data_IF_483460690513
#
_entry.id   IF_483460690513
#
_cell.length_a   1.000
_cell.length_b   1.000
_cell.length_c   1.000
_cell.angle_alpha   90.00
_cell.angle_beta   90.00
_cell.angle_gamma   90.00
#
_symmetry.space_group_name_H-M   'P 1'
#
loop_
_entity.id
_entity.type
_entity.pdbx_description
1 polymer ?
#
# COMPACT_ATOMS: atom_id res chain seq x y z
N UNK A 1 69.05 -3.04 2.11
CA UNK A 1 69.70 -3.81 1.12
C UNK A 1 69.13 -3.24 -0.03
N UNK A 2 69.00 -2.55 -0.62
CA UNK A 2 69.11 -2.12 -2.13
C UNK A 2 68.33 -1.44 -2.91
N UNK A 3 67.73 -0.53 -2.77
CA UNK A 3 67.80 0.66 -3.81
C UNK A 3 68.49 0.50 -5.17
N UNK A 4 67.88 0.98 -6.26
CA UNK A 4 67.96 2.04 -7.07
C UNK A 4 66.71 2.27 -8.35
N UNK A 5 66.59 3.17 -8.11
CA UNK A 5 66.46 4.59 -9.24
C UNK A 5 66.44 3.96 -11.24
N UNK A 6 65.63 4.63 -11.36
CA UNK A 6 65.40 4.85 -12.80
C UNK A 6 64.62 5.72 -13.45
N UNK A 7 65.65 7.06 -13.29
CA UNK A 7 64.61 8.30 -14.10
C UNK A 7 64.87 8.22 -15.58
N UNK A 8 63.86 9.09 -15.64
CA UNK A 8 63.96 9.98 -17.27
C UNK A 8 62.96 10.02 -18.42
N UNK A 9 61.95 10.71 -18.70
CA UNK A 9 61.72 11.58 -19.67
C UNK A 9 60.37 12.03 -20.44
N UNK A 10 59.97 13.34 -20.95
CA UNK A 10 59.08 13.34 -21.12
C UNK A 10 59.54 14.05 -22.34
N UNK A 11 58.45 13.83 -23.90
CA UNK A 11 58.75 15.13 -24.06
C UNK A 11 56.95 15.82 -24.54
N UNK A 12 56.93 16.86 -24.59
CA UNK A 12 56.04 17.92 -24.73
C UNK A 12 55.50 17.55 -26.56
N UNK A 13 54.48 18.05 -26.42
CA UNK A 13 53.32 18.13 -27.51
C UNK A 13 51.99 18.11 -27.81
N UNK A 14 51.98 19.82 -27.80
CA UNK A 14 50.94 20.78 -27.45
C UNK A 14 49.83 20.07 -29.58
N UNK A 15 48.57 20.38 -29.24
CA UNK A 15 47.76 20.30 -30.16
C UNK A 15 46.94 20.81 -29.67
N UNK A 16 46.28 22.07 -29.72
CA UNK A 16 44.79 22.52 -30.05
C UNK A 16 43.63 22.00 -30.48
N UNK A 17 42.56 21.14 -29.86
CA UNK A 17 41.23 21.29 -30.66
C UNK A 17 40.54 21.65 -30.44
N UNK A 18 39.93 22.57 -30.29
CA UNK A 18 38.53 23.06 -30.31
C UNK A 18 37.16 22.17 -30.62
N UNK A 19 36.42 21.37 -29.70
CA UNK A 19 35.22 21.04 -30.00
C UNK A 19 34.64 21.82 -28.88
N UNK A 20 33.20 22.73 -29.59
CA UNK A 20 32.74 22.59 -28.67
C UNK A 20 31.66 21.52 -28.15
N UNK A 21 31.66 20.92 -27.85
CA UNK A 21 30.52 20.02 -27.62
C UNK A 21 29.43 20.24 -26.66
N UNK A 22 28.06 20.36 -27.28
CA UNK A 22 26.91 21.11 -26.98
C UNK A 22 26.78 20.54 -25.25
N UNK A 23 25.79 21.34 -24.42
CA UNK A 23 25.45 21.13 -23.43
C UNK A 23 24.01 20.48 -24.06
N UNK A 24 24.27 19.01 -24.24
CA UNK A 24 23.09 17.82 -23.64
C UNK A 24 21.96 18.41 -22.17
N UNK A 25 20.93 19.40 -22.87
CA UNK A 25 20.08 19.26 -22.12
C UNK A 25 19.85 17.82 -21.37
N UNK A 26 20.44 17.78 -20.06
CA UNK A 26 19.67 16.40 -19.18
C UNK A 26 18.90 17.16 -18.92
N UNK A 27 17.62 16.64 -19.47
CA UNK A 27 16.13 16.84 -19.07
C UNK A 27 16.52 16.24 -17.66
N UNK A 28 16.12 16.94 -16.72
CA UNK A 28 15.93 16.38 -15.01
C UNK A 28 15.12 15.32 -15.30
N UNK A 29 15.21 13.90 -14.68
CA UNK A 29 14.68 12.39 -14.18
C UNK A 29 13.15 13.08 -14.18
N UNK A 30 12.30 12.69 -14.84
CA UNK A 30 10.82 12.98 -14.78
C UNK A 30 10.29 12.74 -13.17
N UNK A 31 10.04 13.38 -12.38
CA UNK A 31 9.44 12.57 -11.39
C UNK A 31 8.05 11.88 -11.73
N UNK A 32 7.95 10.79 -11.56
CA UNK A 32 7.14 10.13 -12.03
C UNK A 32 6.02 9.82 -11.31
N UNK A 33 6.39 10.55 -9.98
CA UNK A 33 4.96 10.60 -8.77
C UNK A 33 4.37 11.56 -9.46
N UNK A 34 4.11 13.03 -9.93
CA UNK A 34 3.94 13.49 -10.78
C UNK A 34 2.63 13.49 -11.63
N UNK A 35 3.24 12.40 -12.06
CA UNK A 35 2.65 12.21 -13.32
C UNK A 35 1.52 10.82 -13.00
N UNK A 36 1.48 9.98 -11.86
CA UNK A 36 0.51 9.37 -11.51
C UNK A 36 -0.96 9.94 -11.46
N UNK A 37 -1.51 9.11 -12.52
CA UNK A 37 -2.84 9.44 -12.68
C UNK A 37 -4.04 9.78 -11.49
N UNK A 38 -3.56 9.40 -10.92
CA UNK A 38 -4.16 9.25 -8.95
C UNK A 38 -3.44 10.10 -7.61
N UNK A 39 -3.88 10.97 -6.85
CA UNK A 39 -2.89 11.08 -5.83
C UNK A 39 -2.68 9.87 -4.94
N UNK A 40 -2.38 9.43 -3.96
CA UNK A 40 -2.08 8.44 -3.07
C UNK A 40 -3.65 7.40 -3.22
N UNK A 41 -3.53 6.42 -3.00
CA UNK A 41 -4.90 5.17 -3.17
C UNK A 41 -4.52 4.66 -1.82
N UNK A 42 -5.95 4.66 -1.47
CA UNK A 42 -6.20 3.55 0.08
C UNK A 42 -7.02 3.23 -0.15
N UNK A 43 -6.95 1.46 0.22
CA UNK A 43 -7.50 0.32 0.31
C UNK A 43 -7.82 -0.12 1.39
N UNK A 44 -9.36 -0.25 1.84
CA UNK A 44 -9.99 -0.98 2.70
C UNK A 44 -10.89 -2.01 2.77
N UNK A 45 -11.19 -2.90 3.42
CA UNK A 45 -11.94 -4.02 2.98
C UNK A 45 -11.67 -4.81 4.22
N UNK A 46 -12.64 -5.86 4.26
CA UNK A 46 -12.98 -7.13 5.44
C UNK A 46 -11.61 -7.30 5.18
N UNK A 47 -11.42 -8.60 6.20
CA UNK A 47 -9.98 -9.62 6.50
C UNK A 47 -10.50 -10.27 4.82
N UNK A 48 -9.53 -11.02 4.09
CA UNK A 48 -9.18 -11.19 2.91
C UNK A 48 -9.81 -10.69 1.94
N UNK A 49 -9.98 -9.64 1.79
CA UNK A 49 -10.36 -8.68 0.47
C UNK A 49 -9.19 -8.60 -0.10
N UNK A 50 -7.96 -8.53 0.00
CA UNK A 50 -6.74 -8.53 -0.74
C UNK A 50 -5.74 -7.49 -1.19
N UNK A 51 -6.27 -6.47 0.20
CA UNK A 51 -5.87 -4.81 0.62
C UNK A 51 -4.17 -4.96 -0.09
N UNK A 52 -3.66 -5.94 0.85
CA UNK A 52 -2.32 -6.01 0.04
C UNK A 52 -1.96 -6.69 -0.67
N UNK A 53 -2.37 -7.45 -1.44
CA UNK A 53 -1.73 -8.08 -2.73
C UNK A 53 -2.35 -6.68 -3.76
N UNK A 54 -2.97 -5.93 -3.73
CA UNK A 54 -3.88 -5.56 -4.85
C UNK A 54 -3.21 -3.72 -4.98
N UNK A 55 -2.65 -3.38 -3.68
CA UNK A 55 -2.09 -2.16 -3.14
C UNK A 55 -0.48 -2.42 -3.84
N UNK A 56 -0.15 -3.56 -3.66
CA UNK A 56 1.41 -3.92 -4.43
C UNK A 56 1.34 -3.83 -6.06
N UNK A 57 0.16 -4.22 -6.60
CA UNK A 57 -0.18 -4.22 -7.75
C UNK A 57 -0.32 -2.73 -8.39
N UNK A 58 -0.99 -1.95 -7.59
CA UNK A 58 -1.52 -0.54 -7.73
C UNK A 58 -0.25 0.19 -7.74
N UNK A 59 1.15 0.18 -7.09
CA UNK A 59 1.99 1.45 -6.83
C UNK A 59 2.81 1.43 -7.96
N UNK A 60 2.59 3.06 -8.08
CA UNK A 60 3.46 3.32 -9.87
C UNK A 60 4.95 3.32 -9.24
N UNK A 61 5.29 3.45 -10.86
CA UNK A 61 7.11 3.07 -9.97
C UNK A 61 7.81 4.80 -9.58
N UNK A 62 8.23 4.05 -8.79
CA UNK A 62 9.18 4.56 -7.81
C UNK A 62 8.55 5.26 -6.39
N UNK A 63 7.48 4.50 -6.63
CA UNK A 63 5.96 5.22 -5.24
C UNK A 63 6.33 4.28 -3.94
N UNK A 64 5.66 4.07 -3.41
CA UNK A 64 5.63 3.12 -1.76
C UNK A 64 4.02 2.21 -1.99
N UNK A 65 4.77 1.01 -1.74
CA UNK A 65 3.42 -0.03 -1.46
C UNK A 65 3.99 0.38 0.34
N UNK A 66 3.06 0.59 1.15
CA UNK A 66 2.10 0.22 2.63
C UNK A 66 1.67 -0.38 3.04
N UNK A 67 1.59 -1.86 4.02
CA UNK A 67 0.98 -1.95 4.27
C UNK A 67 0.82 -2.11 5.89
N UNK A 68 -0.58 -1.83 6.16
CA UNK A 68 -0.42 -1.21 7.58
C UNK A 68 -0.49 -2.42 9.03
N UNK A 69 -0.71 -3.41 8.55
CA UNK A 69 -0.36 -4.82 9.39
C UNK A 69 0.93 -4.72 9.56
N UNK A 70 1.81 -5.24 8.28
CA UNK A 70 3.50 -5.05 8.47
C UNK A 70 3.75 -3.90 9.23
N UNK A 71 3.42 -2.66 9.11
CA UNK A 71 3.64 -1.34 10.10
C UNK A 71 3.55 -1.49 11.40
N UNK A 72 2.46 -1.89 11.48
CA UNK A 72 1.73 -2.17 13.45
C UNK A 72 2.40 -3.54 13.83
N UNK A 73 2.96 -4.07 13.46
CA UNK A 73 3.80 -5.67 13.74
C UNK A 73 4.99 -5.28 13.82
N UNK A 74 5.69 -4.20 12.97
CA UNK A 74 7.27 -3.87 13.74
C UNK A 74 7.32 -3.18 14.25
N UNK A 75 6.38 -1.75 14.35
CA UNK A 75 6.20 -1.03 15.39
C UNK A 75 6.28 -1.49 17.47
N UNK A 76 5.72 -3.18 17.21
CA UNK A 76 4.96 -3.38 18.15
C UNK A 76 6.82 -4.23 18.39
N UNK A 77 7.23 -4.55 17.73
CA UNK A 77 8.44 -5.90 17.60
C UNK A 77 8.13 -6.94 17.94
N UNK A 78 7.10 -7.76 16.67
CA UNK A 78 6.31 -8.75 17.00
C UNK A 78 6.46 -9.43 15.25
N UNK A 79 6.30 -10.47 15.28
CA UNK A 79 5.75 -11.25 14.03
C UNK A 79 4.30 -10.85 13.72
N UNK A 80 4.29 -10.66 12.31
CA UNK A 80 2.88 -9.77 11.33
C UNK A 80 1.83 -11.20 11.42
N UNK A 81 2.05 -12.01 11.34
CA UNK A 81 1.41 -13.78 11.78
C UNK A 81 0.70 -13.81 13.10
N UNK A 82 1.88 -13.58 14.16
CA UNK A 82 1.72 -13.84 15.23
C UNK A 82 1.10 -12.30 16.08
N UNK A 83 1.10 -11.04 15.72
CA UNK A 83 0.73 -9.92 16.35
C UNK A 83 -0.58 -10.03 17.12
N UNK A 84 -1.87 -10.58 16.31
CA UNK A 84 -2.80 -10.87 17.07
C UNK A 84 -3.14 -11.63 18.41
N UNK A 85 -2.57 -12.34 18.49
CA UNK A 85 -2.09 -13.75 19.18
C UNK A 85 -1.63 -13.35 20.44
N UNK A 86 -0.52 -12.81 20.25
CA UNK A 86 0.89 -12.34 21.34
C UNK A 86 0.42 -11.18 22.32
N UNK A 87 -0.18 -10.09 21.23
CA UNK A 87 -0.44 -8.52 21.79
C UNK A 87 -1.83 -8.66 21.95
N UNK A 88 -2.24 -7.97 22.80
CA UNK A 88 -3.31 -7.47 23.72
C UNK A 88 -3.86 -6.60 22.59
N UNK A 89 -5.16 -7.07 22.62
CA UNK A 89 -6.11 -6.14 21.10
C UNK A 89 -6.23 -4.79 21.85
N UNK A 90 -6.39 -3.87 22.96
CA UNK A 90 -6.81 -2.79 22.68
C UNK A 90 -4.80 -2.24 22.63
N UNK A 91 -3.94 -3.11 22.92
CA UNK A 91 -2.07 -2.27 22.34
C UNK A 91 -2.16 -2.44 20.95
N UNK A 92 -2.87 -3.58 20.15
CA UNK A 92 -2.21 -3.52 19.15
C UNK A 92 -3.42 -2.72 18.23
N UNK A 93 -4.76 -2.18 18.64
CA UNK A 93 -6.11 -1.20 17.84
C UNK A 93 -5.45 0.37 18.38
N UNK A 94 -4.60 0.42 19.51
CA UNK A 94 -3.60 1.46 19.63
C UNK A 94 -2.62 2.23 18.68
N UNK A 95 -2.33 0.62 18.80
CA UNK A 95 -0.61 0.88 17.92
C UNK A 95 -1.08 1.00 16.34
N UNK A 96 -1.78 -0.01 15.84
CA UNK A 96 -2.90 0.18 14.40
C UNK A 96 -3.07 1.79 13.82
N UNK A 97 -3.86 2.36 14.98
CA UNK A 97 -4.78 3.76 14.48
C UNK A 97 -3.53 4.82 14.21
N UNK A 98 -2.34 4.58 15.28
CA UNK A 98 -1.16 5.58 15.08
C UNK A 98 -0.48 5.02 14.25
N UNK A 99 -0.30 4.03 13.65
CA UNK A 99 0.43 3.62 12.21
C UNK A 99 0.01 4.19 11.23
N UNK A 100 -1.61 3.89 11.19
CA UNK A 100 -2.26 4.06 10.18
C UNK A 100 -2.26 5.80 9.76
N UNK A 101 -2.89 6.83 10.88
CA UNK A 101 -2.61 8.32 10.61
C UNK A 101 -1.37 8.29 9.97
N UNK A 102 -0.15 7.76 10.29
CA UNK A 102 1.24 8.56 10.13
C UNK A 102 1.28 7.90 8.64
N UNK A 103 0.92 6.94 8.47
CA UNK A 103 0.91 6.02 6.92
C UNK A 103 -0.13 7.22 6.12
N UNK A 104 -1.63 7.76 6.75
CA UNK A 104 -1.82 8.55 5.84
C UNK A 104 -1.35 9.76 5.23
N UNK A 105 -1.08 10.43 6.70
CA UNK A 105 -0.50 11.79 6.40
C UNK A 105 1.11 11.94 5.88
N UNK A 106 1.83 11.05 5.83
CA UNK A 106 2.69 10.71 4.61
C UNK A 106 2.80 10.23 3.43
N UNK A 107 1.72 9.68 3.27
CA UNK A 107 1.23 9.30 1.70
C UNK A 107 1.17 10.34 0.58
N UNK A 108 1.72 10.26 -0.49
CA UNK A 108 2.41 11.01 -1.39
C UNK A 108 1.65 10.62 -2.77
N UNK A 109 1.82 11.27 -3.64
CA UNK A 109 0.89 10.63 -4.97
C UNK A 109 1.53 9.41 -5.54
N UNK A 110 0.60 8.73 -5.94
CA UNK A 110 1.26 7.27 -6.54
C UNK A 110 1.54 6.56 -5.29
N UNK A 111 1.99 6.54 -4.08
CA UNK A 111 1.85 5.44 -2.97
C UNK A 111 0.52 5.02 -2.96
N UNK A 112 0.41 3.68 -3.06
CA UNK A 112 -0.88 2.61 -2.57
C UNK A 112 -0.77 2.20 -1.22
N UNK A 113 -1.31 2.08 -0.11
CA UNK A 113 -1.60 1.61 1.34
C UNK A 113 -2.93 0.86 1.58
N UNK A 114 -2.01 -0.35 2.05
CA UNK A 114 -3.00 -1.43 1.96
C UNK A 114 -3.59 -1.05 3.71
N UNK A 115 -4.72 -0.74 4.26
CA UNK A 115 -5.08 -0.29 5.52
C UNK A 115 -6.05 -1.49 6.08
N UNK A 116 -6.84 -2.08 5.27
CA UNK A 116 -7.63 -2.95 5.74
C UNK A 116 -9.04 -2.76 6.64
N UNK A 117 -9.48 -2.77 7.48
CA UNK A 117 -11.03 -2.16 8.09
C UNK A 117 -10.45 -2.52 9.44
N UNK A 118 -9.81 -2.62 10.32
CA UNK A 118 -9.30 -3.04 11.28
C UNK A 118 -9.36 -1.30 12.46
N UNK A 119 -8.61 -0.22 11.88
CA UNK A 119 -8.63 0.69 12.57
C UNK A 119 -9.56 1.89 12.28
N UNK A 120 -10.86 1.48 11.10
CA UNK A 120 -11.49 2.79 10.51
C UNK A 120 -12.34 2.79 11.41
N UNK A 121 -12.25 2.41 12.84
CA UNK A 121 -13.14 2.89 13.83
C UNK A 121 -12.74 3.81 14.84
N UNK A 122 -11.26 4.45 14.60
CA UNK A 122 -10.80 5.46 15.37
C UNK A 122 -11.09 6.64 14.63
N UNK A 123 -11.30 7.68 15.38
CA UNK A 123 -11.76 9.27 14.67
C UNK A 123 -10.01 9.79 14.36
N UNK A 124 -9.05 9.34 14.75
CA UNK A 124 -8.17 10.23 14.33
C UNK A 124 -8.00 9.22 13.13
N UNK A 125 -7.77 7.88 12.75
CA UNK A 125 -8.21 7.57 11.23
C UNK A 125 -8.78 8.44 10.35
N UNK A 126 -10.28 8.50 10.47
CA UNK A 126 -11.20 8.87 9.84
C UNK A 126 -10.52 10.64 9.48
N UNK A 127 -10.22 11.44 10.27
CA UNK A 127 -9.26 12.78 10.23
C UNK A 127 -8.73 12.23 9.16
N UNK A 128 -7.48 11.47 8.97
CA UNK A 128 -6.73 11.18 8.47
C UNK A 128 -7.18 10.99 7.08
N UNK A 129 -8.03 10.33 6.89
CA UNK A 129 -8.74 9.84 5.61
C UNK A 129 -9.40 11.21 4.80
N UNK A 130 -10.20 12.16 5.64
CA UNK A 130 -10.59 13.40 4.95
C UNK A 130 -9.61 14.18 4.65
N UNK A 131 -8.56 14.54 5.11
CA UNK A 131 -7.24 15.22 4.74
C UNK A 131 -6.50 14.31 3.95
N UNK A 132 -6.36 13.61 3.69
CA UNK A 132 -6.07 12.67 2.83
C UNK A 132 -6.69 13.20 1.40
N UNK A 133 -7.78 12.59 1.35
CA UNK A 133 -9.15 13.08 0.36
C UNK A 133 -9.00 14.70 0.06
N UNK A 134 -8.65 15.70 0.88
CA UNK A 134 -8.68 17.13 0.70
C UNK A 134 -7.07 17.39 -0.36
N UNK A 135 -6.01 16.28 -0.04
CA UNK A 135 -5.40 16.39 -0.96
C UNK A 135 -5.04 15.67 -2.38
N UNK A 136 -6.07 15.35 -2.88
CA UNK A 136 -6.56 14.51 -3.97
C UNK A 136 -6.02 12.52 -4.25
N UNK A 137 -5.96 12.73 -2.83
CA UNK A 137 -6.20 10.72 -2.07
C UNK A 137 -7.42 10.53 -2.68
N UNK A 138 -7.88 8.80 -3.09
CA UNK A 138 -8.58 8.32 -3.03
C UNK A 138 -8.83 6.78 -2.18
N UNK A 139 -9.48 6.40 -1.62
CA UNK A 139 -10.12 5.55 -0.60
C UNK A 139 -11.15 4.72 -1.61
N UNK A 140 -10.39 3.32 -1.94
CA UNK A 140 -11.40 2.30 -2.16
C UNK A 140 -11.61 1.15 -1.10
N UNK A 141 -13.01 0.66 -1.57
CA UNK A 141 -13.01 -1.04 -0.63
C UNK A 141 -13.15 -1.56 -1.64
N UNK A 142 -12.24 -2.63 -1.30
CA UNK A 142 -12.48 -4.23 -1.84
C UNK A 142 -13.73 -5.17 -0.73
N UNK A 143 -14.08 -5.53 -1.38
CA UNK A 143 -15.41 -6.54 -0.95
C UNK A 143 -14.94 -8.34 -1.69
N UNK A 144 -16.02 -8.80 -1.30
CA UNK A 144 -15.68 -10.38 -1.94
C UNK A 144 -16.99 -10.63 -1.44
N UNK A 145 -17.43 -11.86 -2.08
CA UNK A 145 -18.76 -12.81 -1.30
C UNK A 145 -18.15 -13.35 -0.04
N UNK A 146 -19.07 -13.93 0.85
CA UNK A 146 -18.78 -14.39 2.55
C UNK A 146 -17.98 -15.60 2.28
N UNK A 147 -18.31 -16.28 1.74
CA UNK A 147 -17.76 -17.48 1.50
C UNK A 147 -16.10 -17.53 0.96
N UNK A 148 -16.31 -16.37 0.13
CA UNK A 148 -14.69 -16.13 -0.37
C UNK A 148 -13.96 -15.62 0.03
N UNK A 149 -14.35 -14.84 1.47
CA UNK A 149 -13.34 -14.14 2.01
C UNK A 149 -13.53 -15.32 3.34
N UNK A 150 -14.48 -16.21 3.48
CA UNK A 150 -14.23 -17.30 4.37
C UNK A 150 -13.37 -18.26 4.20
N UNK A 151 -12.77 -18.60 2.62
CA UNK A 151 -11.71 -19.34 2.05
C UNK A 151 -10.34 -18.92 2.43
N UNK A 152 -10.77 -17.39 2.14
CA UNK A 152 -9.19 -16.84 2.07
C UNK A 152 -8.60 -16.68 3.96
N UNK A 153 -9.43 -16.74 4.43
CA UNK A 153 -9.37 -16.76 5.77
C UNK A 153 -9.01 -18.28 6.69
N UNK A 154 -8.94 -19.48 5.64
CA UNK A 154 -8.90 -20.92 6.09
C UNK A 154 -10.10 -21.36 7.29
N UNK A 155 -11.29 -20.14 6.84
CA UNK A 155 -12.53 -21.09 7.30
C UNK A 155 -13.53 -21.70 6.48
N UNK A 156 -13.02 -22.35 5.73
CA UNK A 156 -14.00 -23.29 4.75
C UNK A 156 -13.36 -24.79 4.76
N UNK A 157 -12.73 -25.26 5.55
CA UNK A 157 -12.58 -26.38 6.18
C UNK A 157 -13.43 -27.18 6.77
N UNK A 158 -13.75 -28.60 6.50
CA UNK A 158 -15.20 -29.34 6.36
C UNK A 158 -16.03 -28.97 7.97
N UNK A 159 -17.16 -28.84 7.88
CA UNK A 159 -17.76 -28.68 9.05
C UNK A 159 -17.58 -29.46 9.99
N UNK A 160 -16.72 -29.16 10.75
CA UNK A 160 -17.05 -29.78 12.44
C UNK A 160 -17.88 -28.97 13.02
N UNK A 161 -18.64 -29.53 13.97
CA UNK A 161 -19.96 -29.20 14.22
C UNK A 161 -19.37 -27.82 15.66
N UNK A 162 -18.40 -28.10 16.08
CA UNK A 162 -17.50 -26.96 16.82
C UNK A 162 -16.76 -25.96 15.96
N UNK A 163 -17.19 -25.64 14.70
CA UNK A 163 -17.04 -24.37 14.21
C UNK A 163 -17.82 -23.48 13.86
N UNK A 164 -19.22 -23.79 14.29
CA UNK A 164 -20.44 -23.42 13.86
C UNK A 164 -21.00 -22.07 14.42
N UNK A 165 -20.37 -21.56 15.59
CA UNK A 165 -20.55 -20.62 16.79
C UNK A 165 -19.39 -19.67 16.09
N UNK A 166 -18.06 -20.06 15.55
CA UNK A 166 -17.06 -19.22 14.99
C UNK A 166 -17.65 -18.50 13.81
N UNK A 167 -17.92 -19.44 12.84
CA UNK A 167 -18.27 -19.21 11.62
C UNK A 167 -19.65 -18.07 11.32
N UNK A 168 -20.52 -18.12 12.47
CA UNK A 168 -21.33 -17.25 12.47
C UNK A 168 -20.81 -15.50 12.94
N UNK A 169 -20.18 -16.32 14.07
CA UNK A 169 -19.66 -15.00 14.30
C UNK A 169 -18.58 -13.89 13.50
N UNK A 170 -17.99 -14.31 13.01
CA UNK A 170 -17.24 -14.32 11.65
C UNK A 170 -17.88 -13.58 10.33
N UNK A 171 -19.03 -14.31 10.10
CA UNK A 171 -20.05 -13.88 8.84
C UNK A 171 -20.53 -12.35 9.39
N UNK A 172 -20.99 -12.23 10.64
CA UNK A 172 -21.37 -10.69 11.52
C UNK A 172 -20.35 -10.05 11.16
N UNK A 173 -18.83 -10.36 11.69
CA UNK A 173 -18.01 -9.35 11.67
C UNK A 173 -17.66 -8.85 10.24
N UNK A 174 -17.51 -10.14 9.06
CA UNK A 174 -17.59 -9.27 8.15
C UNK A 174 -18.38 -8.37 7.96
N UNK A 175 -19.59 -8.43 7.80
CA UNK A 175 -20.79 -7.45 7.60
C UNK A 175 -20.82 -6.62 8.12
N UNK A 176 -20.56 -6.19 9.38
CA UNK A 176 -20.24 -5.08 9.76
C UNK A 176 -19.00 -4.41 9.31
N UNK A 177 -17.69 -5.20 9.28
CA UNK A 177 -16.92 -4.42 8.54
C UNK A 177 -16.99 -3.99 6.65
N UNK A 178 -18.13 -4.57 5.85
CA UNK A 178 -18.19 -4.14 5.01
C UNK A 178 -19.11 -3.24 4.62
N UNK A 179 -20.09 -3.03 5.97
CA UNK A 179 -20.87 -1.72 5.83
C UNK A 179 -20.04 -0.14 6.08
N UNK A 180 -19.15 -0.91 7.37
CA UNK A 180 -18.07 0.82 7.14
C UNK A 180 -17.37 0.95 6.57
N UNK A 181 -16.39 -0.17 5.41
CA UNK A 181 -15.72 -0.15 4.50
C UNK A 181 -16.90 1.48 3.44
N UNK A 182 -18.10 0.61 2.87
CA UNK A 182 -19.01 0.82 2.41
C UNK A 182 -18.84 2.52 2.45
N UNK A 183 -19.17 2.94 3.75
CA UNK A 183 -19.48 3.86 4.26
C UNK A 183 -18.44 4.97 4.07
N UNK A 184 -17.55 4.40 3.87
CA UNK A 184 -16.00 5.65 4.18
C UNK A 184 -15.28 5.27 2.64
N UNK A 185 -15.79 4.89 1.29
CA UNK A 185 -15.15 4.49 0.23
C UNK A 185 -15.34 5.81 -0.88
N UNK A 186 -14.83 6.14 -1.28
CA UNK A 186 -14.57 6.34 -2.50
C UNK A 186 -15.49 5.96 -3.78
N UNK A 187 -14.91 5.06 -3.96
CA UNK A 187 -15.15 3.70 -5.07
C UNK A 187 -15.15 2.27 -4.35
N UNK A 188 -15.63 1.60 -4.37
CA UNK A 188 -15.94 -0.20 -4.31
C UNK A 188 -15.33 -1.24 -5.57
N UNK A 189 -14.86 -2.00 -5.43
CA UNK A 189 -14.54 -3.26 -5.96
C UNK A 189 -14.87 -4.58 -5.84
N UNK A 190 -15.77 -5.30 -6.10
CA UNK A 190 -15.53 -6.71 -5.32
C UNK A 190 -14.57 -7.26 -6.47
N UNK A 191 -13.92 -8.35 -5.28
CA UNK A 191 -12.50 -9.28 -5.86
C UNK A 191 -12.87 -10.66 -5.92
N UNK A 192 -13.63 -10.96 -5.96
CA UNK A 192 -14.93 -12.62 -5.63
C UNK A 192 -14.29 -13.15 -7.10
N UNK A 193 -13.26 -14.26 -7.16
CA UNK A 193 -13.12 -14.86 -8.20
C UNK A 193 -11.48 -14.11 -9.20
N UNK A 194 -11.90 -13.11 -8.77
CA UNK A 194 -10.44 -12.03 -9.39
C UNK A 194 -8.98 -12.27 -8.67
N UNK A 195 -8.07 -12.04 -9.57
CA UNK A 195 -6.56 -11.88 -9.14
C UNK A 195 -6.46 -10.44 -8.75
N UNK A 196 -5.25 -10.72 -7.57
CA UNK A 196 -4.76 -8.97 -7.29
C UNK A 196 -4.47 -8.26 -8.76
N UNK A 197 -3.68 -8.76 -9.82
CA UNK A 197 -4.21 -7.81 -10.91
C UNK A 197 -5.08 -7.36 -11.13
N UNK A 198 -5.86 -8.00 -11.57
CA UNK A 198 -7.27 -7.62 -11.75
C UNK A 198 -8.04 -7.36 -11.66
N UNK A 199 -8.25 -7.43 -10.44
CA UNK A 199 -8.67 -6.11 -8.87
C UNK A 199 -8.44 -5.10 -9.35
N UNK A 200 -6.62 -4.54 -9.39
CA UNK A 200 -6.09 -3.83 -9.24
C UNK A 200 -6.19 -2.67 -10.80
N UNK A 201 -6.30 -3.41 -12.23
CA UNK A 201 -6.75 -3.11 -13.24
C UNK A 201 -8.27 -2.50 -13.21
N UNK A 202 -9.08 -3.53 -12.56
CA UNK A 202 -10.72 -2.45 -12.05
C UNK A 202 -10.61 -1.19 -11.53
N UNK A 203 -9.76 -1.41 -10.12
CA UNK A 203 -9.30 -0.18 -9.20
C UNK A 203 -9.03 1.37 -10.24
N UNK A 204 -7.87 0.73 -10.92
CA UNK A 204 -7.27 2.09 -11.92
C UNK A 204 -8.86 2.80 -12.89
N UNK A 205 -9.15 1.19 -13.59
CA UNK A 205 -10.33 2.07 -14.19
C UNK A 205 -11.14 2.93 -13.38
N UNK A 206 -11.87 2.86 -11.98
CA UNK A 206 -12.78 3.22 -11.56
C UNK A 206 -12.01 4.43 -10.59
N UNK A 207 -10.79 4.68 -10.35
CA UNK A 207 -10.30 5.58 -10.11
C UNK A 207 -10.27 6.84 -11.37
N UNK A 208 -9.91 6.50 -12.25
CA UNK A 208 -9.72 7.20 -13.35
C UNK A 208 -10.92 7.91 -13.65
N UNK A 209 -12.43 7.03 -13.69
CA UNK A 209 -13.27 7.80 -14.57
C UNK A 209 -13.83 8.71 -13.17
N UNK A 210 -13.67 8.30 -12.06
CA UNK A 210 -14.08 9.40 -11.44
C UNK A 210 -13.67 10.82 -11.35
N UNK A 211 -12.59 11.18 -11.72
CA UNK A 211 -11.35 12.60 -12.21
C UNK A 211 -11.88 13.08 -13.62
N UNK A 212 -12.68 12.22 -14.26
CA UNK A 212 -13.20 12.88 -15.65
C UNK A 212 -14.08 13.86 -15.16
N UNK A 213 -14.26 15.13 -15.20
CA UNK A 213 -15.60 16.27 -15.06
C UNK A 213 -16.73 15.75 -15.76
#
# INVERSE_FOLDING_TARGET
>A
MSDPTGDLTAPTGARRGGGRGGAGDREAPRDVRRDAPWGALVLIGPPGAGCRSVAAELVAPGARCRDLEAVTAARLAVDPALAHVVVAEEVYRQAEARAAVELLEGARPGDALALGSGCLTSPAVLRALDALRARGGTVVALTAQARSLARRNGLDAPRSVALGPVHRTFVTLLRQREALCRDLADAMVDTTGLSASRTAQLVREKVVLRRQP
#
